data_IF_361612645546
#
_entry.id   IF_361612645546
#
_cell.length_a   1.000
_cell.length_b   1.000
_cell.length_c   1.000
_cell.angle_alpha   90.00
_cell.angle_beta   90.00
_cell.angle_gamma   90.00
#
_symmetry.space_group_name_H-M   'P 1'
#
loop_
_entity.id
_entity.type
_entity.pdbx_description
1 polymer ?
#
# COMPACT_ATOMS: atom_id res chain seq x y z
N UNK A 1 -19.99 9.17 56.29
CA UNK A 1 -19.99 8.19 57.42
C UNK A 1 -20.18 6.44 56.97
N UNK A 2 -19.60 5.28 57.44
CA UNK A 2 -19.93 3.98 57.80
C UNK A 2 -19.40 3.34 56.52
N UNK A 3 -17.77 3.39 57.47
CA UNK A 3 -16.63 2.10 56.82
C UNK A 3 -17.49 1.00 57.29
N UNK A 4 -17.01 -0.68 56.40
CA UNK A 4 -16.88 -1.36 57.12
C UNK A 4 -15.86 -2.51 55.96
N UNK A 5 -14.53 -2.64 56.97
CA UNK A 5 -13.37 -3.67 56.65
C UNK A 5 -14.10 -4.95 57.16
N UNK A 6 -12.89 -6.45 56.46
CA UNK A 6 -13.33 -7.38 57.25
C UNK A 6 -11.94 -8.29 55.65
N UNK A 7 -10.96 -8.57 55.98
CA UNK A 7 -9.90 -9.14 56.91
C UNK A 7 -10.22 -10.59 56.54
N UNK A 8 -9.52 -11.34 55.21
CA UNK A 8 -8.53 -12.36 55.77
C UNK A 8 -9.00 -13.72 55.55
N UNK A 9 -8.67 -14.40 54.96
CA UNK A 9 -7.76 -15.64 55.49
C UNK A 9 -6.67 -16.27 54.35
N UNK A 10 -5.69 -16.19 54.88
CA UNK A 10 -4.32 -16.91 54.21
C UNK A 10 -4.58 -18.80 54.36
N UNK A 11 -3.93 -19.50 53.00
CA UNK A 11 -3.75 -20.72 53.26
C UNK A 11 -3.08 -21.17 52.39
N UNK A 12 -2.05 -21.81 53.21
CA UNK A 12 -0.63 -22.06 52.26
C UNK A 12 -1.23 -23.76 52.71
N UNK A 13 -0.55 -24.66 51.41
CA UNK A 13 -0.53 -26.07 51.78
C UNK A 13 0.87 -26.66 50.54
N UNK A 14 2.22 -26.56 51.09
CA UNK A 14 2.87 -27.36 51.02
C UNK A 14 3.08 -28.67 50.78
N UNK A 15 3.75 -29.41 49.81
CA UNK A 15 4.88 -30.55 49.55
C UNK A 15 4.77 -31.81 49.43
N UNK A 16 5.06 -32.54 48.34
CA UNK A 16 5.87 -33.34 48.60
C UNK A 16 6.73 -33.85 47.59
N UNK A 17 8.03 -33.65 47.43
CA UNK A 17 9.18 -34.59 47.12
C UNK A 17 8.80 -35.99 47.01
N UNK A 18 9.06 -37.06 45.85
CA UNK A 18 9.79 -38.01 46.28
C UNK A 18 10.83 -38.81 44.70
N UNK A 19 11.68 -38.29 45.44
CA UNK A 19 12.91 -39.39 45.13
C UNK A 19 12.92 -40.79 45.02
N UNK A 20 13.14 -41.16 43.70
CA UNK A 20 13.35 -43.03 43.36
C UNK A 20 14.80 -42.51 43.00
N UNK A 21 15.95 -43.31 43.00
CA UNK A 21 17.11 -43.11 42.55
C UNK A 21 17.03 -45.10 42.80
N UNK A 22 17.76 -45.43 41.25
CA UNK A 22 18.98 -46.37 41.39
C UNK A 22 18.64 -47.34 39.90
N UNK A 23 19.22 -47.27 39.02
CA UNK A 23 20.84 -47.55 38.88
C UNK A 23 21.20 -48.66 37.98
N UNK A 24 21.61 -48.29 37.42
CA UNK A 24 23.01 -49.69 36.83
C UNK A 24 22.74 -49.67 35.31
N UNK A 25 23.91 -49.44 33.98
CA UNK A 25 24.71 -50.52 33.36
C UNK A 25 24.38 -50.35 31.99
N UNK A 26 25.36 -49.29 31.77
CA UNK A 26 26.32 -49.81 30.18
C UNK A 26 25.33 -50.35 28.81
N UNK A 27 25.62 -49.72 28.04
CA UNK A 27 25.66 -49.82 26.80
C UNK A 27 25.51 -48.75 25.22
N UNK A 28 26.61 -47.95 25.17
CA UNK A 28 26.00 -46.65 23.93
C UNK A 28 26.11 -48.04 22.55
N UNK A 29 25.22 -48.12 21.84
CA UNK A 29 25.18 -48.31 20.42
C UNK A 29 25.21 -46.80 19.70
N UNK A 30 26.45 -47.08 18.73
CA UNK A 30 26.37 -45.76 17.64
C UNK A 30 25.07 -45.65 17.08
N UNK A 31 24.97 -43.94 16.60
CA UNK A 31 24.18 -43.65 15.79
C UNK A 31 24.16 -43.86 14.40
N UNK A 32 23.96 -44.69 13.91
CA UNK A 32 23.48 -44.79 12.33
C UNK A 32 22.57 -43.97 12.42
N UNK A 33 23.20 -43.18 10.99
CA UNK A 33 22.15 -41.90 10.39
C UNK A 33 21.35 -42.78 9.16
N UNK A 34 20.13 -42.99 9.83
CA UNK A 34 18.96 -43.07 8.84
C UNK A 34 18.03 -42.28 8.50
N UNK A 35 18.49 -41.53 7.45
CA UNK A 35 17.45 -40.25 6.92
C UNK A 35 17.03 -41.84 6.30
N UNK A 36 15.33 -41.73 6.58
CA UNK A 36 14.23 -42.32 6.77
C UNK A 36 13.59 -41.25 5.18
N UNK A 37 13.74 -41.70 4.03
CA UNK A 37 12.91 -41.21 2.75
C UNK A 37 11.54 -41.45 3.36
N UNK A 38 10.52 -40.29 3.47
CA UNK A 38 9.69 -40.03 3.57
C UNK A 38 8.43 -41.05 2.59
N UNK A 39 8.71 -42.32 2.05
CA UNK A 39 7.42 -42.68 1.28
C UNK A 39 6.38 -42.38 1.79
N UNK A 40 5.49 -41.72 0.45
CA UNK A 40 4.07 -40.71 0.45
C UNK A 40 3.34 -41.70 1.78
N UNK A 41 2.76 -41.46 2.23
CA UNK A 41 1.96 -41.70 3.03
C UNK A 41 0.72 -40.70 3.35
N UNK A 42 -0.71 -41.30 3.77
CA UNK A 42 -1.82 -40.50 3.72
C UNK A 42 -1.47 -39.34 4.90
N UNK A 43 -1.19 -38.37 4.27
CA UNK A 43 -1.57 -37.24 5.47
C UNK A 43 -2.68 -37.45 5.71
N UNK A 44 -2.84 -36.95 7.48
CA UNK A 44 -3.97 -36.82 7.60
C UNK A 44 -4.77 -35.52 7.18
N UNK A 45 -5.82 -35.58 7.83
CA UNK A 45 -6.99 -33.92 7.44
C UNK A 45 -5.65 -33.15 8.13
N UNK A 46 -5.86 -31.67 7.18
CA UNK A 46 -5.17 -30.33 7.59
C UNK A 46 -5.97 -29.65 7.14
N UNK A 47 -5.91 -28.51 8.14
CA UNK A 47 -6.91 -27.39 8.01
C UNK A 47 -5.51 -26.05 7.81
N UNK A 48 -6.01 -25.77 6.97
CA UNK A 48 -5.43 -24.05 7.18
C UNK A 48 -5.63 -23.17 6.72
N UNK A 49 -5.86 -21.65 7.96
CA UNK A 49 -6.48 -20.75 7.80
C UNK A 49 -6.24 -19.69 7.11
N UNK A 50 -6.97 -18.69 6.83
CA UNK A 50 -6.99 -17.23 6.27
C UNK A 50 -7.74 -16.19 7.06
N UNK A 51 -6.94 -15.13 7.69
CA UNK A 51 -7.76 -13.92 7.93
C UNK A 51 -7.47 -12.66 7.23
N UNK A 52 -8.02 -11.82 7.00
CA UNK A 52 -8.35 -10.88 5.95
C UNK A 52 -9.58 -9.99 7.20
N UNK A 53 -9.27 -8.34 6.49
CA UNK A 53 -10.18 -7.64 6.99
C UNK A 53 -11.35 -7.07 6.23
N UNK A 54 -12.09 -8.75 6.02
CA UNK A 54 -13.16 -8.30 4.76
C UNK A 54 -14.28 -9.03 5.29
N UNK A 55 -15.53 -9.03 5.05
CA UNK A 55 -16.64 -9.87 5.79
C UNK A 55 -17.41 -9.48 4.71
N UNK A 56 -18.42 -10.43 4.82
CA UNK A 56 -19.86 -10.88 3.88
C UNK A 56 -20.72 -10.01 4.01
N UNK A 57 -20.98 -8.79 3.01
CA UNK A 57 -22.21 -8.24 3.21
C UNK A 57 -21.45 -6.79 3.99
N UNK A 58 -20.33 -6.51 4.31
CA UNK A 58 -19.61 -5.21 5.35
C UNK A 58 -18.64 -4.90 4.29
N UNK A 59 -17.24 -5.03 5.34
CA UNK A 59 -16.14 -4.07 4.83
C UNK A 59 -15.31 -5.02 3.94
N UNK A 60 -14.99 -4.90 2.44
CA UNK A 60 -14.65 -5.57 2.01
C UNK A 60 -15.15 -6.79 1.38
N UNK A 61 -16.56 -6.28 1.43
CA UNK A 61 -17.82 -7.75 0.89
C UNK A 61 -17.66 -8.48 -0.14
N UNK A 62 -16.52 -7.87 -1.49
CA UNK A 62 -16.56 -8.18 -2.85
C UNK A 62 -15.35 -10.00 -2.49
N UNK A 63 -14.27 -9.22 -1.57
CA UNK A 63 -12.85 -10.25 -1.29
C UNK A 63 -13.52 -11.18 -0.40
N UNK A 64 -14.27 -10.81 0.97
CA UNK A 64 -14.82 -12.11 1.62
C UNK A 64 -15.77 -13.05 0.49
N UNK A 65 -16.71 -12.43 -0.12
CA UNK A 65 -17.53 -13.66 -1.09
C UNK A 65 -16.39 -14.05 -2.05
N UNK A 66 -15.41 -13.78 -2.65
CA UNK A 66 -14.65 -14.60 -3.42
C UNK A 66 -14.46 -15.61 -3.02
N UNK A 67 -13.46 -15.66 -1.49
CA UNK A 67 -12.87 -16.21 -0.69
C UNK A 67 -13.85 -17.36 -0.45
N UNK A 68 -14.80 -17.21 -0.01
CA UNK A 68 -15.62 -17.90 0.44
C UNK A 68 -16.69 -18.74 -0.82
N UNK A 69 -17.03 -18.28 -1.50
CA UNK A 69 -17.56 -18.69 -2.80
C UNK A 69 -16.59 -19.16 -3.49
N UNK A 70 -15.31 -18.75 -3.94
CA UNK A 70 -14.67 -19.19 -5.02
C UNK A 70 -13.21 -20.12 -4.48
N UNK A 71 -12.67 -19.41 -3.66
CA UNK A 71 -11.46 -19.89 -3.65
C UNK A 71 -11.21 -20.83 -2.82
N UNK A 72 -11.84 -20.82 -1.51
CA UNK A 72 -12.06 -22.23 -0.65
C UNK A 72 -12.53 -23.46 -1.61
N UNK A 73 -13.90 -23.36 -2.08
CA UNK A 73 -14.25 -24.52 -2.87
C UNK A 73 -13.42 -24.92 -4.11
N UNK A 74 -12.56 -24.48 -4.61
CA UNK A 74 -11.48 -24.57 -5.57
C UNK A 74 -10.17 -25.30 -5.43
N UNK A 75 -9.68 -24.88 -4.37
CA UNK A 75 -8.49 -24.80 -3.81
C UNK A 75 -8.99 -26.61 -3.25
N UNK A 76 -9.87 -26.64 -2.03
CA UNK A 76 -10.28 -27.79 -1.69
C UNK A 76 -9.93 -28.57 -2.71
N UNK A 77 -11.24 -28.49 -3.97
CA UNK A 77 -11.33 -29.59 -4.91
C UNK A 77 -10.19 -29.97 -5.40
N UNK A 78 -8.80 -29.09 -5.90
CA UNK A 78 -7.85 -29.60 -5.99
C UNK A 78 -6.92 -30.26 -5.49
N UNK A 79 -7.12 -29.89 -3.78
CA UNK A 79 -6.41 -30.59 -2.88
C UNK A 79 -7.21 -32.31 -3.02
N UNK A 80 -8.32 -32.66 -2.83
CA UNK A 80 -8.93 -33.75 -3.08
C UNK A 80 -8.70 -34.72 -4.51
N UNK A 81 -8.82 -33.55 -5.49
CA UNK A 81 -8.30 -34.41 -7.18
C UNK A 81 -6.38 -35.13 -6.47
N UNK A 82 -5.48 -34.27 -5.69
CA UNK A 82 -4.55 -34.89 -5.40
C UNK A 82 -4.24 -35.76 -4.32
N UNK A 83 -5.69 -36.60 -3.76
CA UNK A 83 -5.74 -37.42 -2.88
C UNK A 83 -5.59 -36.87 -1.68
N UNK A 84 -5.54 -35.82 -0.97
CA UNK A 84 -4.85 -35.10 0.04
C UNK A 84 -6.20 -34.67 0.55
N UNK A 85 -6.72 -34.73 2.34
CA UNK A 85 -8.01 -34.13 2.99
C UNK A 85 -7.42 -32.96 3.50
N UNK A 86 -7.62 -31.88 2.75
CA UNK A 86 -7.54 -30.24 3.15
C UNK A 86 -8.76 -29.60 3.49
N UNK A 87 -8.47 -28.64 4.35
CA UNK A 87 -10.01 -27.62 4.83
C UNK A 87 -9.17 -26.87 5.11
N UNK A 88 -9.90 -25.26 4.25
CA UNK A 88 -9.53 -24.12 4.28
C UNK A 88 -10.38 -23.40 5.13
N UNK A 89 -10.40 -22.45 6.20
CA UNK A 89 -10.79 -21.73 7.17
C UNK A 89 -10.92 -20.56 7.13
N UNK A 90 -11.81 -19.65 6.71
CA UNK A 90 -11.30 -18.08 6.46
C UNK A 90 -12.02 -17.18 7.53
N UNK A 91 -11.33 -16.87 8.32
CA UNK A 91 -11.47 -15.96 9.68
C UNK A 91 -11.88 -14.33 9.04
N UNK A 92 -12.95 -14.36 8.63
CA UNK A 92 -13.50 -12.84 8.19
C UNK A 92 -13.35 -11.82 8.86
N UNK A 93 -13.14 -10.79 9.31
CA UNK A 93 -12.99 -9.50 9.50
C UNK A 93 -13.73 -8.34 9.07
N UNK A 94 -14.12 -7.30 10.07
CA UNK A 94 -14.85 -6.32 9.42
C UNK A 94 -14.86 -5.26 10.55
N UNK A 95 -13.58 -4.97 11.22
CA UNK A 95 -13.32 -3.93 12.25
C UNK A 95 -12.31 -2.51 11.13
N UNK A 96 -12.63 -1.45 11.88
CA UNK A 96 -11.49 -0.56 11.64
C UNK A 96 -10.22 -1.17 11.02
N UNK A 97 -8.63 -0.45 10.45
CA UNK A 97 -7.94 -1.12 10.09
C UNK A 97 -6.81 -1.25 11.33
N UNK A 98 -6.74 0.21 12.16
CA UNK A 98 -6.34 -0.23 13.38
C UNK A 98 -6.60 -1.14 14.24
N UNK A 99 -7.69 -1.38 14.40
CA UNK A 99 -8.09 -2.73 15.11
C UNK A 99 -7.59 -3.94 14.94
N UNK A 100 -8.00 -3.94 13.35
CA UNK A 100 -7.32 -5.11 12.68
C UNK A 100 -5.86 -5.30 12.82
N UNK A 101 -4.99 -4.06 12.77
CA UNK A 101 -4.19 -4.31 12.86
C UNK A 101 -3.34 -4.72 14.23
N UNK A 102 -3.82 -4.33 14.96
CA UNK A 102 -3.60 -4.75 16.74
C UNK A 102 -3.82 -6.39 17.05
N UNK A 103 -5.17 -6.65 16.26
CA UNK A 103 -5.48 -7.75 16.62
C UNK A 103 -4.21 -8.94 15.61
N UNK A 104 -4.02 -8.82 14.54
CA UNK A 104 -2.72 -9.63 14.01
C UNK A 104 -1.52 -9.32 14.59
N UNK A 105 -1.14 -8.24 14.93
CA UNK A 105 -0.13 -7.85 15.86
C UNK A 105 0.14 -8.41 17.23
N UNK A 106 -0.85 -9.22 17.84
CA UNK A 106 -0.94 -9.68 19.06
C UNK A 106 -1.43 -11.51 19.02
N UNK A 107 -1.69 -11.83 17.74
CA UNK A 107 -1.47 -13.03 17.32
C UNK A 107 -0.72 -13.91 16.64
N UNK A 108 0.54 -12.79 16.02
CA UNK A 108 1.38 -13.29 15.72
C UNK A 108 2.31 -12.85 17.03
N UNK A 109 2.77 -11.94 18.32
CA UNK A 109 3.33 -12.00 19.02
C UNK A 109 3.08 -13.15 19.93
N UNK A 110 2.21 -13.69 20.05
CA UNK A 110 1.72 -14.87 20.84
C UNK A 110 2.14 -16.45 20.55
N UNK A 111 2.96 -16.08 19.15
CA UNK A 111 3.14 -17.68 18.32
C UNK A 111 1.65 -18.08 17.59
N UNK A 112 0.34 -17.62 17.57
CA UNK A 112 -0.96 -17.83 16.86
C UNK A 112 -1.06 -16.93 15.68
N UNK A 113 -2.45 -17.00 15.29
CA UNK A 113 -3.39 -16.34 14.29
C UNK A 113 -3.06 -17.38 13.15
N UNK A 114 -3.99 -16.96 12.02
CA UNK A 114 -3.95 -17.21 11.14
C UNK A 114 -2.97 -17.71 10.16
N UNK A 115 -3.00 -19.13 9.31
CA UNK A 115 -1.43 -19.27 8.34
C UNK A 115 -1.16 -17.97 7.28
N UNK A 116 -2.65 -17.75 6.70
CA UNK A 116 -2.04 -16.74 5.69
C UNK A 116 -3.25 -15.26 6.55
N UNK A 117 -2.21 -14.18 6.24
CA UNK A 117 -2.73 -13.16 6.94
C UNK A 117 -2.75 -12.05 5.86
N UNK A 118 -3.77 -11.48 5.37
CA UNK A 118 -3.86 -10.02 4.62
C UNK A 118 -3.72 -8.78 5.21
N UNK A 119 -2.75 -8.18 4.68
CA UNK A 119 -1.61 -6.97 5.57
C UNK A 119 -1.81 -5.93 4.42
N UNK A 120 -1.61 -4.34 4.80
CA UNK A 120 -1.43 -3.30 4.10
C UNK A 120 0.28 -3.12 4.13
N UNK A 121 0.54 -2.89 2.86
CA UNK A 121 2.26 -3.14 2.75
C UNK A 121 3.30 -2.10 3.50
N UNK A 122 1.93 -0.62 4.46
CA UNK A 122 2.91 0.00 5.07
C UNK A 122 3.17 -0.61 6.43
N UNK A 123 2.66 -1.81 6.89
CA UNK A 123 2.78 -2.28 8.31
C UNK A 123 4.07 -3.66 7.83
N UNK A 124 4.16 -3.86 6.58
CA UNK A 124 5.29 -4.69 6.72
C UNK A 124 6.76 -4.57 7.43
N UNK A 125 7.36 -3.37 7.29
CA UNK A 125 8.60 -3.27 7.78
C UNK A 125 8.49 -3.09 9.28
N UNK A 126 7.17 -2.44 10.30
CA UNK A 126 7.02 -2.70 11.30
C UNK A 126 7.21 -4.02 12.13
N UNK A 127 6.26 -5.02 11.12
CA UNK A 127 5.95 -5.95 11.58
C UNK A 127 7.65 -6.95 11.26
N UNK A 128 8.40 -6.78 10.56
CA UNK A 128 9.76 -7.01 10.25
C UNK A 128 10.47 -6.69 11.66
N UNK A 129 10.65 -5.60 12.04
CA UNK A 129 11.10 -4.94 13.46
C UNK A 129 10.74 -5.48 14.14
N UNK A 130 9.45 -5.79 14.60
CA UNK A 130 8.96 -6.62 15.71
C UNK A 130 9.76 -8.22 15.47
N UNK A 131 9.85 -8.49 14.52
CA UNK A 131 10.08 -10.01 14.59
C UNK A 131 8.80 -10.49 14.46
N UNK A 132 7.49 -10.13 13.89
CA UNK A 132 6.43 -10.81 13.80
C UNK A 132 6.08 -11.82 12.34
N UNK A 133 6.63 -11.22 10.96
CA UNK A 133 6.85 -11.60 10.20
C UNK A 133 8.36 -11.75 9.62
N UNK A 134 8.66 -12.97 8.79
CA UNK A 134 9.48 -13.57 8.21
C UNK A 134 9.75 -13.91 6.68
N UNK A 135 10.93 -13.11 5.94
CA UNK A 135 10.99 -13.84 4.74
C UNK A 135 9.96 -14.58 3.89
N UNK A 136 9.46 -14.43 3.10
CA UNK A 136 8.33 -15.62 2.48
C UNK A 136 8.66 -16.55 2.50
N UNK A 137 10.08 -17.12 1.45
CA UNK A 137 10.91 -18.11 1.54
C UNK A 137 11.27 -19.07 2.52
N UNK A 138 12.00 -18.56 3.82
CA UNK A 138 11.96 -18.68 5.11
C UNK A 138 11.07 -19.56 5.79
N UNK A 139 9.77 -19.39 5.22
CA UNK A 139 8.34 -20.08 5.85
C UNK A 139 8.12 -20.94 5.33
N UNK A 140 7.80 -20.19 3.66
CA UNK A 140 6.95 -21.29 2.20
C UNK A 140 8.23 -22.39 1.94
N UNK A 141 9.80 -22.33 2.37
CA UNK A 141 10.52 -22.93 1.75
C UNK A 141 10.64 -22.55 0.29
N UNK A 142 11.59 -23.55 -0.20
CA UNK A 142 12.36 -23.66 -1.62
C UNK A 142 10.96 -23.06 -2.68
N UNK A 143 10.23 -23.67 -2.84
CA UNK A 143 8.90 -23.67 -3.91
C UNK A 143 8.73 -22.04 -4.17
N UNK A 144 8.72 -20.91 -2.69
CA UNK A 144 8.81 -19.58 -3.23
C UNK A 144 9.36 -19.14 -4.34
N UNK A 145 10.82 -19.35 -4.14
CA UNK A 145 11.28 -18.63 -5.23
C UNK A 145 11.82 -19.52 -6.45
N UNK A 146 10.87 -20.90 -6.59
CA UNK A 146 10.28 -21.51 -7.71
C UNK A 146 8.99 -20.73 -8.67
N UNK A 147 8.23 -20.29 -8.08
CA UNK A 147 7.07 -20.03 -8.01
C UNK A 147 6.79 -18.75 -9.43
N UNK A 148 6.29 -19.66 -10.61
CA UNK A 148 6.34 -18.79 -11.75
C UNK A 148 5.42 -17.50 -12.06
N UNK A 149 4.73 -17.44 -10.66
CA UNK A 149 4.02 -15.92 -10.79
C UNK A 149 5.01 -14.72 -10.36
N UNK A 150 5.67 -15.02 -10.32
CA UNK A 150 7.13 -13.73 -9.69
C UNK A 150 7.56 -13.15 -11.37
N UNK A 151 7.41 -14.07 -12.28
CA UNK A 151 7.39 -13.90 -13.61
C UNK A 151 6.68 -12.68 -14.02
N UNK A 152 5.79 -12.71 -13.42
CA UNK A 152 4.17 -11.87 -13.86
C UNK A 152 3.72 -10.30 -12.72
N UNK A 153 4.95 -10.83 -11.88
CA UNK A 153 4.96 -9.18 -11.23
C UNK A 153 5.96 -8.83 -10.99
N UNK A 154 5.79 -6.97 -11.96
CA UNK A 154 6.83 -6.19 -12.13
C UNK A 154 7.51 -5.86 -10.47
N UNK A 155 8.49 -6.22 -10.51
CA UNK A 155 9.81 -5.92 -9.54
C UNK A 155 9.00 -4.32 -8.56
N UNK A 156 8.92 -3.85 -9.22
CA UNK A 156 8.15 -2.13 -8.20
C UNK A 156 7.13 -2.40 -7.47
N UNK A 157 5.93 -3.72 -8.17
CA UNK A 157 4.63 -4.31 -7.59
C UNK A 157 5.37 -5.16 -6.59
N UNK A 158 5.94 -5.79 -6.86
CA UNK A 158 6.82 -6.43 -5.74
C UNK A 158 7.16 -5.99 -4.56
N UNK A 159 7.67 -4.03 -4.19
CA UNK A 159 8.15 -3.66 -3.83
C UNK A 159 7.20 -3.44 -2.52
N UNK A 160 5.86 -3.37 -2.42
CA UNK A 160 4.70 -3.40 -1.60
C UNK A 160 4.82 -4.08 -0.70
N UNK A 161 5.44 -5.40 -0.85
CA UNK A 161 5.25 -6.31 0.57
C UNK A 161 6.87 -6.62 -0.06
N UNK A 162 7.20 -6.28 0.51
CA UNK A 162 9.38 -5.96 0.17
C UNK A 162 9.40 -5.24 1.44
N UNK A 163 10.56 -5.38 2.20
CA UNK A 163 11.10 -4.46 3.04
C UNK A 163 12.88 -4.93 3.02
N UNK A 164 14.23 -4.08 2.81
CA UNK A 164 15.38 -4.28 2.77
C UNK A 164 15.75 -5.32 2.15
N UNK A 165 15.18 -5.31 0.58
CA UNK A 165 15.48 -6.12 -0.41
C UNK A 165 14.54 -7.39 -0.55
N UNK A 166 14.14 -8.13 0.92
CA UNK A 166 13.24 -9.02 0.94
C UNK A 166 12.13 -9.18 0.98
N UNK A 167 11.14 -10.20 0.22
CA UNK A 167 9.89 -10.53 0.24
C UNK A 167 9.33 -10.97 1.28
N UNK A 168 8.60 -10.42 1.92
CA UNK A 168 7.62 -11.06 3.07
C UNK A 168 5.78 -11.22 2.60
N UNK A 169 5.54 -10.72 1.50
CA UNK A 169 4.12 -11.44 1.03
C UNK A 169 4.25 -11.01 -0.52
N UNK A 170 2.99 -11.74 -0.86
CA UNK A 170 2.39 -11.21 -2.69
C UNK A 170 1.50 -10.40 -2.74
N UNK A 171 1.61 -9.38 -3.25
CA UNK A 171 0.51 -7.94 -3.66
C UNK A 171 -0.58 -8.88 -3.93
N UNK A 172 -1.46 -8.10 -3.54
CA UNK A 172 -2.74 -8.15 -4.20
C UNK A 172 -3.51 -7.56 -5.17
N UNK A 173 -3.05 -6.12 -5.34
CA UNK A 173 -3.23 -5.03 -6.07
C UNK A 173 -2.34 -3.69 -6.26
N UNK A 174 -2.54 -3.07 -7.32
CA UNK A 174 -1.91 -2.21 -7.36
C UNK A 174 -2.57 -0.97 -8.06
N UNK A 175 -2.00 0.35 -8.09
CA UNK A 175 -2.80 1.57 -8.63
C UNK A 175 -1.76 2.33 -8.77
N UNK A 176 -1.61 3.03 -9.45
CA UNK A 176 -0.75 4.45 -9.86
C UNK A 176 -1.31 5.44 -9.65
N UNK A 177 -0.58 6.73 -9.81
CA UNK A 177 -0.83 8.22 -9.74
C UNK A 177 -0.30 8.82 -10.90
N UNK A 178 -1.14 9.62 -11.70
CA UNK A 178 -1.22 10.51 -12.52
C UNK A 178 -1.70 11.87 -12.62
N UNK A 179 -1.14 12.77 -13.43
CA UNK A 179 -1.62 14.18 -14.26
C UNK A 179 -2.56 13.68 -15.01
N UNK A 180 -3.84 13.93 -14.14
CA UNK A 180 -5.06 14.39 -15.41
C UNK A 180 -5.63 15.60 -15.49
N UNK A 181 -6.02 15.64 -17.06
CA UNK A 181 -6.04 16.87 -17.14
C UNK A 181 -7.24 17.28 -18.18
N UNK A 182 -8.12 18.52 -18.14
CA UNK A 182 -9.13 18.53 -19.35
C UNK A 182 -8.97 19.24 -20.39
N UNK A 183 -8.68 18.11 -21.56
CA UNK A 183 -9.02 18.37 -22.66
C UNK A 183 -9.21 19.85 -23.33
N UNK A 184 -10.71 20.30 -23.06
CA UNK A 184 -11.42 21.21 -23.24
C UNK A 184 -10.58 22.42 -22.96
N UNK A 185 -10.43 22.47 -21.77
CA UNK A 185 -9.79 23.80 -20.76
C UNK A 185 -8.33 24.55 -21.71
N UNK A 186 -7.66 22.93 -21.91
CA UNK A 186 -6.20 23.04 -22.73
C UNK A 186 -6.71 23.84 -24.32
N UNK A 187 -7.37 23.06 -24.71
CA UNK A 187 -7.40 23.99 -25.86
C UNK A 187 -8.21 24.95 -25.97
N UNK A 188 -9.25 25.59 -25.20
CA UNK A 188 -9.32 26.55 -24.62
C UNK A 188 -8.07 27.60 -24.94
N UNK A 189 -7.53 27.17 -23.83
CA UNK A 189 -5.52 27.58 -23.53
C UNK A 189 -4.96 27.73 -24.47
N UNK A 190 -4.85 26.98 -25.73
CA UNK A 190 -4.06 27.10 -26.83
C UNK A 190 -2.95 26.18 -26.83
N UNK A 191 -3.40 25.34 -25.76
CA UNK A 191 -2.75 23.72 -25.61
C UNK A 191 -3.03 22.97 -26.08
N UNK A 192 -1.72 22.19 -26.65
CA UNK A 192 -1.75 20.88 -26.86
C UNK A 192 -2.85 19.59 -26.22
N UNK A 193 -3.66 19.05 -26.99
CA UNK A 193 -4.71 18.02 -26.22
C UNK A 193 -4.31 16.56 -25.84
N UNK A 194 -2.94 16.82 -26.59
CA UNK A 194 -2.21 15.40 -26.17
C UNK A 194 -0.64 16.00 -25.44
N UNK A 195 -1.13 15.79 -24.51
CA UNK A 195 0.12 17.02 -23.19
C UNK A 195 0.58 15.89 -22.96
N UNK A 196 2.12 15.93 -22.75
CA UNK A 196 2.90 14.86 -21.81
C UNK A 196 3.96 15.99 -21.26
N UNK A 197 4.08 16.41 -20.22
CA UNK A 197 5.37 16.75 -19.68
C UNK A 197 6.15 16.29 -19.17
N UNK A 198 7.38 16.69 -19.37
CA UNK A 198 9.18 16.23 -19.01
C UNK A 198 9.37 16.43 -17.63
N UNK A 199 9.00 17.84 -17.11
CA UNK A 199 9.34 18.70 -16.12
C UNK A 199 8.44 19.56 -15.40
N UNK A 200 8.24 19.22 -14.41
CA UNK A 200 7.64 20.27 -13.00
C UNK A 200 7.24 21.68 -13.99
N UNK A 201 8.06 22.33 -14.55
CA UNK A 201 8.09 24.01 -15.11
C UNK A 201 7.20 23.86 -16.06
N UNK A 202 7.54 22.46 -17.38
CA UNK A 202 5.89 22.66 -18.06
C UNK A 202 4.54 21.85 -17.70
N UNK A 203 4.55 21.65 -16.32
CA UNK A 203 3.15 21.41 -15.41
C UNK A 203 3.14 22.94 -15.43
N UNK A 204 3.93 23.92 -14.99
CA UNK A 204 4.02 25.38 -14.39
C UNK A 204 3.23 26.33 -15.59
N UNK A 205 3.65 25.78 -16.51
CA UNK A 205 3.80 26.72 -17.94
C UNK A 205 2.15 26.50 -18.36
N UNK A 206 1.89 25.17 -18.29
CA UNK A 206 0.40 24.69 -18.95
C UNK A 206 -0.39 25.62 -17.87
N UNK A 207 -0.28 25.51 -16.35
CA UNK A 207 -0.81 26.04 -15.75
C UNK A 207 -1.57 27.34 -15.97
N UNK A 208 -0.27 28.38 -16.18
CA UNK A 208 0.11 29.89 -16.16
C UNK A 208 -0.61 29.54 -17.34
N UNK A 209 -1.24 29.03 -18.78
CA UNK A 209 -1.82 29.38 -20.02
C UNK A 209 -3.23 29.42 -19.29
N UNK A 210 -3.70 28.18 -18.51
CA UNK A 210 -4.78 27.95 -17.98
C UNK A 210 -5.32 29.47 -17.16
N UNK A 211 -4.44 29.60 -16.34
CA UNK A 211 -4.74 30.56 -15.62
C UNK A 211 -5.37 32.05 -16.11
N UNK A 212 -5.52 31.86 -17.57
CA UNK A 212 -6.06 32.76 -18.74
C UNK A 212 -7.51 32.69 -18.84
N UNK A 213 -8.41 31.65 -18.23
CA UNK A 213 -9.38 31.51 -18.20
C UNK A 213 -10.07 31.57 -17.42
N UNK A 214 -11.04 32.51 -17.22
CA UNK A 214 -12.12 32.99 -15.98
C UNK A 214 -12.67 31.95 -15.70
N UNK A 215 -12.52 32.00 -14.08
CA UNK A 215 -13.32 30.74 -13.07
C UNK A 215 -12.78 29.12 -13.14
N UNK A 216 -11.45 29.43 -13.79
CA UNK A 216 -10.76 27.95 -13.92
C UNK A 216 -9.64 28.11 -13.09
N UNK A 217 -9.57 26.92 -12.27
CA UNK A 217 -8.23 26.47 -10.63
C UNK A 217 -7.42 25.67 -11.76
N UNK A 218 -6.05 26.91 -12.27
CA UNK A 218 -5.06 25.68 -13.71
C UNK A 218 -4.73 25.07 -12.91
N UNK A 219 -4.57 24.39 -11.63
CA UNK A 219 -3.99 22.95 -10.78
C UNK A 219 -4.44 22.74 -9.54
N UNK A 220 -4.38 21.63 -8.99
CA UNK A 220 -4.98 21.54 -8.06
C UNK A 220 -4.06 20.23 -7.45
N UNK A 221 -3.30 20.63 -6.57
CA UNK A 221 -2.67 19.47 -5.52
C UNK A 221 -3.02 19.25 -3.99
N UNK A 222 -2.91 18.20 -3.90
CA UNK A 222 -3.81 17.50 -2.24
C UNK A 222 -2.42 18.58 -1.28
N UNK A 223 -2.62 19.05 -0.71
CA UNK A 223 -1.98 19.74 0.54
C UNK A 223 -2.86 19.86 1.67
N UNK A 224 -1.63 19.90 3.35
CA UNK A 224 -2.57 20.04 4.09
C UNK A 224 -2.71 19.36 5.62
N UNK A 225 -3.38 18.88 6.49
CA UNK A 225 -3.60 17.98 7.30
C UNK A 225 -5.27 17.33 7.05
N UNK A 226 -6.27 18.63 6.24
CA UNK A 226 -7.35 18.08 6.10
C UNK A 226 -7.98 16.99 4.96
N UNK A 227 -6.68 16.47 4.38
CA UNK A 227 -7.14 15.41 3.17
C UNK A 227 -5.92 14.10 3.87
N UNK A 228 -5.55 13.92 4.97
CA UNK A 228 -4.87 12.92 5.45
C UNK A 228 -3.87 12.34 4.74
N UNK A 229 -3.63 11.14 4.55
CA UNK A 229 -2.26 10.08 3.20
C UNK A 229 -2.85 10.98 1.86
N UNK A 230 -4.14 11.71 1.57
CA UNK A 230 -4.14 11.86 0.34
C UNK A 230 -3.15 13.04 0.13
N UNK A 231 -2.84 13.77 0.89
CA UNK A 231 -1.72 15.05 0.87
C UNK A 231 -0.07 14.24 0.48
N UNK A 232 0.21 13.36 1.11
CA UNK A 232 1.58 12.29 0.78
C UNK A 232 1.17 11.92 -0.25
N UNK A 233 0.38 10.70 -0.46
CA UNK A 233 0.10 10.28 -1.43
C UNK A 233 -0.10 10.33 -3.49
N UNK A 234 -0.79 11.34 -3.54
CA UNK A 234 -1.30 12.20 -4.17
C UNK A 234 -1.07 13.79 -4.37
N UNK A 235 -0.04 13.70 -3.22
CA UNK A 235 0.88 15.40 -3.76
C UNK A 235 2.38 15.03 -3.34
N UNK A 236 2.73 15.06 -2.47
CA UNK A 236 4.36 14.98 -1.58
C UNK A 236 5.03 14.11 -2.06
N UNK A 237 4.80 12.84 -2.13
CA UNK A 237 5.74 11.79 -2.28
C UNK A 237 6.10 12.13 -3.38
N UNK A 238 4.84 11.54 -4.65
CA UNK A 238 5.64 11.60 -5.89
C UNK A 238 6.30 12.85 -6.43
N UNK A 239 6.21 14.19 -5.90
CA UNK A 239 6.76 15.07 -6.26
C UNK A 239 8.43 14.71 -5.10
N UNK A 240 8.19 14.17 -4.51
CA UNK A 240 9.93 13.90 -3.68
C UNK A 240 10.50 13.29 -4.50
N UNK A 241 9.89 12.01 -4.79
CA UNK A 241 10.55 10.80 -5.30
C UNK A 241 10.67 11.55 -6.85
N UNK A 242 10.41 12.65 -7.22
CA UNK A 242 10.39 13.15 -8.81
C UNK A 242 11.84 14.24 -8.48
N UNK A 243 12.41 14.54 -7.46
CA UNK A 243 13.69 15.34 -6.74
C UNK A 243 15.09 13.84 -6.77
N UNK A 244 14.50 12.50 -6.90
CA UNK A 244 15.16 11.44 -6.47
C UNK A 244 15.90 11.37 -4.91
N UNK A 245 15.00 11.79 -3.99
CA UNK A 245 15.01 11.72 -2.84
C UNK A 245 13.59 10.74 -1.87
N UNK A 246 13.72 10.33 -1.65
CA UNK A 246 12.97 8.84 -0.96
C UNK A 246 13.20 9.51 0.57
N UNK A 247 11.74 9.13 1.17
CA UNK A 247 11.36 10.25 2.60
C UNK A 247 12.26 9.27 3.31
N UNK A 248 12.58 8.06 2.91
CA UNK A 248 13.60 7.24 4.06
C UNK A 248 13.96 6.39 3.30
N UNK A 249 15.38 6.29 3.41
CA UNK A 249 16.97 5.30 2.98
C UNK A 249 18.03 5.28 3.86
N UNK A 250 18.43 4.10 4.02
CA UNK A 250 19.57 3.45 4.45
C UNK A 250 19.49 3.64 6.19
N UNK A 251 18.59 3.84 6.46
CA UNK A 251 17.83 3.96 7.95
C UNK A 251 17.65 4.95 8.59
N UNK A 252 17.91 6.04 7.79
CA UNK A 252 17.86 7.63 7.78
C UNK A 252 15.93 8.10 7.49
N UNK A 253 15.60 8.76 8.13
CA UNK A 253 14.67 9.58 7.60
C UNK A 253 15.00 10.69 6.98
N UNK A 254 14.51 11.30 5.67
CA UNK A 254 14.38 12.69 5.04
C UNK A 254 14.45 14.05 6.43
N UNK A 255 15.35 14.74 6.18
CA UNK A 255 14.95 15.67 7.06
C UNK A 255 15.26 17.37 6.30
N UNK A 256 15.81 18.05 6.74
CA UNK A 256 16.08 19.87 6.23
C UNK A 256 16.83 19.46 4.72
N UNK A 257 16.61 18.42 4.08
CA UNK A 257 17.38 18.62 2.44
C UNK A 257 16.74 19.10 1.62
N UNK A 258 17.42 19.56 0.62
CA UNK A 258 17.35 20.83 -0.63
C UNK A 258 16.00 20.22 -1.48
N UNK A 259 16.17 18.73 -1.48
CA UNK A 259 15.09 18.31 -2.29
C UNK A 259 13.79 18.56 -1.78
N UNK A 260 13.44 18.37 -0.68
CA UNK A 260 12.46 18.44 0.37
C UNK A 260 11.96 19.94 0.16
N UNK A 261 12.86 20.78 0.40
CA UNK A 261 12.73 22.42 -0.32
C UNK A 261 12.60 22.74 -1.64
N UNK A 262 13.30 21.67 -2.49
CA UNK A 262 12.19 22.43 -4.03
C UNK A 262 10.66 21.91 -3.75
N UNK A 263 10.18 20.92 -3.44
CA UNK A 263 8.69 20.18 -3.57
C UNK A 263 8.11 21.12 -2.51
N UNK A 264 8.30 22.02 -1.48
CA UNK A 264 7.84 22.73 -0.56
C UNK A 264 7.61 24.13 -1.51
N UNK A 265 8.82 24.50 -2.11
CA UNK A 265 8.88 26.00 -3.12
C UNK A 265 7.95 25.89 -4.26
N UNK A 266 7.87 24.40 -4.94
CA UNK A 266 6.60 24.53 -5.83
C UNK A 266 5.24 24.26 -5.56
N UNK A 267 5.07 24.19 -4.06
CA UNK A 267 3.63 24.32 -3.72
C UNK A 267 3.57 25.91 -3.34
N UNK A 268 4.28 26.49 -3.11
CA UNK A 268 4.47 27.87 -2.90
C UNK A 268 4.42 28.72 -4.12
N UNK A 269 5.04 28.10 -4.80
CA UNK A 269 4.73 28.85 -6.51
C UNK A 269 3.35 28.36 -6.57
N UNK A 270 2.49 27.29 -6.73
CA UNK A 270 1.46 27.01 -6.88
C UNK A 270 0.27 27.87 -6.37
N UNK A 271 0.43 27.86 -5.16
CA UNK A 271 -0.74 28.43 -4.13
C UNK A 271 -0.47 30.26 -3.61
N UNK A 272 0.71 30.32 -3.60
CA UNK A 272 1.09 31.93 -2.76
C UNK A 272 1.79 32.88 -4.11
N UNK A 273 2.64 32.33 -4.88
CA UNK A 273 3.35 33.36 -5.75
C UNK A 273 2.78 33.53 -6.60
N UNK A 274 2.16 32.41 -7.46
CA UNK A 274 1.60 32.96 -8.82
C UNK A 274 0.04 32.27 -8.36
N UNK A 275 -0.49 32.46 -7.18
CA UNK A 275 -2.07 31.69 -7.55
C UNK A 275 -2.50 30.70 -8.18
N UNK A 276 -2.00 29.64 -8.93
CA UNK A 276 -2.16 28.86 -10.03
C UNK A 276 -3.37 27.70 -8.83
N UNK A 277 -3.16 27.52 -7.87
CA UNK A 277 -4.05 26.69 -7.10
C UNK A 277 -5.02 27.41 -6.30
N UNK A 278 -5.95 26.62 -5.84
CA UNK A 278 -6.93 27.22 -4.42
C UNK A 278 -6.66 26.68 -3.37
N UNK A 279 -6.03 27.39 -2.34
CA UNK A 279 -5.51 27.02 -1.10
C UNK A 279 -6.60 27.33 -0.01
N UNK A 280 -7.99 27.38 -0.60
CA UNK A 280 -8.48 27.41 0.58
C UNK A 280 -9.60 25.88 0.34
N UNK A 281 -9.52 24.96 -0.69
CA UNK A 281 -9.74 23.39 -0.76
C UNK A 281 -8.86 22.81 -0.09
N UNK A 282 -7.43 23.24 0.41
CA UNK A 282 -6.90 22.29 0.99
C UNK A 282 -6.91 22.30 2.66
N UNK A 283 -7.55 23.58 2.89
CA UNK A 283 -7.95 23.38 4.37
C UNK A 283 -9.59 22.95 5.10
N UNK A 284 -10.17 22.50 3.70
CA UNK A 284 -11.59 22.11 4.49
C UNK A 284 -11.59 20.58 3.96
N UNK A 285 -12.05 19.92 5.26
CA UNK A 285 -12.19 18.73 5.43
C UNK A 285 -12.74 17.74 3.77
N UNK A 286 -14.01 18.65 3.47
CA UNK A 286 -14.37 17.74 2.30
C UNK A 286 -13.25 18.50 0.74
N UNK A 287 -12.59 19.30 0.80
CA UNK A 287 -11.93 19.76 -0.39
C UNK A 287 -11.08 19.33 -0.96
N UNK A 288 -10.76 17.96 -1.42
CA UNK A 288 -10.51 16.42 -2.11
C UNK A 288 -11.96 16.54 -2.92
N UNK A 289 -13.28 16.03 -2.79
CA UNK A 289 -14.43 15.74 -3.20
C UNK A 289 -14.92 16.75 -3.56
N UNK A 290 -14.63 17.73 -3.43
CA UNK A 290 -14.95 19.06 -3.90
C UNK A 290 -13.84 19.61 -5.12
N UNK A 291 -12.71 19.35 -5.05
CA UNK A 291 -11.62 19.11 -6.25
C UNK A 291 -12.45 18.12 -7.39
N UNK A 292 -12.56 17.19 -6.68
CA UNK A 292 -13.16 16.05 -7.78
C UNK A 292 -14.59 16.96 -8.72
N UNK A 293 -15.63 17.28 -8.05
CA UNK A 293 -16.57 17.71 -8.58
C UNK A 293 -16.31 18.73 -9.43
N UNK A 294 -15.39 20.10 -8.98
CA UNK A 294 -14.97 21.20 -9.62
C UNK A 294 -14.49 20.47 -11.23
N UNK A 295 -13.24 19.28 -10.90
CA UNK A 295 -12.96 18.95 -12.10
C UNK A 295 -13.79 18.59 -12.87
N UNK A 296 -14.82 17.72 -12.63
CA UNK A 296 -15.83 17.09 -13.05
C UNK A 296 -17.33 18.15 -14.53
N UNK A 297 -17.01 19.52 -13.61
CA UNK A 297 -17.44 20.71 -13.68
C UNK A 297 -16.71 21.20 -14.94
N UNK A 298 -15.60 20.79 -15.32
CA UNK A 298 -14.44 21.46 -16.23
C UNK A 298 -14.00 22.89 -15.52
N UNK A 299 -13.85 23.07 -14.43
CA UNK A 299 -13.33 24.41 -13.22
C UNK A 299 -12.15 24.16 -12.72
N UNK A 300 -11.46 22.98 -13.31
CA UNK A 300 -10.06 22.23 -12.58
C UNK A 300 -9.28 21.82 -14.07
N UNK A 301 -8.29 22.59 -14.00
CA UNK A 301 -7.53 22.11 -15.35
C UNK A 301 -6.36 21.03 -15.37
N UNK A 302 -5.69 20.99 -14.07
CA UNK A 302 -4.90 19.43 -13.50
C UNK A 302 -4.74 19.32 -12.45
N UNK A 303 -4.91 18.02 -12.27
CA UNK A 303 -5.29 17.66 -11.48
C UNK A 303 -4.27 16.43 -10.68
N UNK A 304 -3.68 16.29 -10.08
CA UNK A 304 -2.36 15.04 -9.37
C UNK A 304 -3.69 13.75 -8.75
N UNK A 305 -3.66 13.12 -8.93
CA UNK A 305 -4.65 11.88 -8.58
C UNK A 305 -4.20 10.17 -8.79
N UNK A 306 -4.43 9.24 -7.99
CA UNK A 306 -4.36 7.79 -8.36
C UNK A 306 -5.77 7.91 -9.28
N UNK A 307 -5.57 6.08 -10.16
CA UNK A 307 -6.44 5.43 -10.85
C UNK A 307 -7.73 5.89 -10.39
N UNK A 308 -8.27 5.59 -9.37
CA UNK A 308 -9.25 5.65 -8.37
C UNK A 308 -10.27 6.66 -8.82
N UNK A 309 -9.44 8.05 -9.28
CA UNK A 309 -10.59 9.05 -9.61
C UNK A 309 -11.12 8.79 -10.79
N UNK A 310 -10.41 8.17 -11.70
CA UNK A 310 -10.81 7.70 -13.21
C UNK A 310 -11.99 6.75 -12.70
N UNK A 311 -11.65 5.38 -12.24
CA UNK A 311 -12.80 4.27 -11.97
C UNK A 311 -13.63 4.15 -11.19
N UNK A 312 -13.60 5.45 -10.08
CA UNK A 312 -14.45 5.42 -8.91
C UNK A 312 -15.34 6.39 -8.91
N UNK A 313 -14.56 7.63 -9.52
CA UNK A 313 -14.80 9.08 -9.18
C UNK A 313 -15.73 9.60 -9.84
N UNK A 314 -15.04 9.50 -11.58
CA UNK A 314 -15.77 10.88 -12.84
C UNK A 314 -15.76 9.16 -13.42
N UNK A 315 -16.32 8.03 -12.87
CA UNK A 315 -16.91 6.99 -13.96
C UNK A 315 -18.42 7.03 -14.35
N UNK A 316 -18.90 7.40 -15.59
CA UNK A 316 -19.73 7.40 -16.08
C UNK A 316 -20.74 6.49 -15.85
N UNK A 317 -20.51 5.30 -14.95
CA UNK A 317 -21.40 3.79 -14.77
C UNK A 317 -22.66 4.30 -14.09
N UNK A 318 -23.76 4.28 -14.21
CA UNK A 318 -24.43 4.08 -13.13
C UNK A 318 -24.63 3.58 -11.88
N UNK A 319 -24.39 4.66 -10.71
CA UNK A 319 -24.43 4.13 -9.37
C UNK A 319 -22.83 3.28 -8.72
N UNK A 320 -22.03 4.24 -9.87
CA UNK A 320 -20.37 4.04 -9.61
C UNK A 320 -19.82 4.75 -9.67
N UNK A 321 -19.55 6.58 -10.08
CA UNK A 321 -19.32 7.71 -10.58
C UNK A 321 -19.36 8.25 -8.90
N UNK A 322 -18.64 9.11 -7.80
CA UNK A 322 -19.37 10.36 -6.86
C UNK A 322 -19.57 11.49 -7.40
N UNK A 323 -18.74 11.76 -8.46
CA UNK A 323 -19.05 12.68 -9.69
C UNK A 323 -18.63 12.37 -10.93
N UNK A 324 -19.77 11.82 -11.50
CA UNK A 324 -19.74 11.34 -12.96
C UNK A 324 -19.72 11.82 -14.10
N UNK A 325 -18.67 12.01 -14.98
CA UNK A 325 -18.62 12.55 -16.59
C UNK A 325 -18.99 11.41 -17.61
N UNK A 326 -20.30 11.91 -18.02
CA UNK A 326 -20.90 10.75 -19.19
C UNK A 326 -19.66 11.42 -20.34
N UNK A 327 -19.04 12.44 -20.84
CA UNK A 327 -18.21 12.45 -21.65
C UNK A 327 -16.40 12.41 -21.34
N UNK A 328 -16.05 11.67 -20.04
CA UNK A 328 -14.77 11.50 -19.43
C UNK A 328 -13.81 10.79 -20.65
N UNK A 329 -14.13 9.97 -21.61
CA UNK A 329 -13.27 9.52 -22.17
C UNK A 329 -13.06 10.22 -23.02
N UNK A 330 -13.75 11.27 -23.56
CA UNK A 330 -13.46 12.63 -24.33
C UNK A 330 -12.92 13.93 -24.08
N UNK A 331 -13.16 14.01 -22.88
CA UNK A 331 -12.57 15.17 -22.07
C UNK A 331 -11.23 15.31 -21.56
N UNK A 332 -11.54 14.23 -20.51
CA UNK A 332 -10.05 13.49 -19.86
C UNK A 332 -9.34 13.03 -20.89
N UNK A 333 -7.81 13.81 -19.86
CA UNK A 333 -6.92 13.14 -20.69
C UNK A 333 -5.43 12.28 -19.54
N UNK A 334 -4.82 12.40 -19.42
CA UNK A 334 -3.83 11.65 -18.21
C UNK A 334 -2.72 11.55 -18.79
N UNK A 335 -1.13 11.70 -18.03
CA UNK A 335 -0.22 11.74 -18.37
C UNK A 335 0.50 11.16 -17.27
N UNK A 336 1.68 10.48 -17.25
CA UNK A 336 2.83 10.06 -16.03
C UNK A 336 3.11 11.83 -15.54
N UNK A 337 3.53 11.57 -14.68
CA UNK A 337 4.38 12.39 -13.27
C UNK A 337 5.54 12.57 -13.74
N UNK A 338 5.85 14.20 -14.25
CA UNK A 338 6.73 14.26 -14.70
C UNK A 338 7.96 14.27 -13.40
N UNK A 339 9.56 13.93 -13.49
CA UNK A 339 10.45 14.10 -12.48
C UNK A 339 10.54 15.62 -12.39
N UNK A 340 11.16 16.37 -11.62
CA UNK A 340 11.47 17.56 -11.63
C UNK A 340 12.13 18.11 -13.07
N UNK A 341 13.21 17.42 -13.22
CA UNK A 341 13.58 17.63 -14.25
C UNK A 341 14.07 16.14 -15.07
N UNK A 342 14.18 15.89 -16.18
CA UNK A 342 14.67 14.91 -16.60
C UNK A 342 15.83 13.82 -15.99
N UNK A 343 15.56 12.82 -15.64
CA UNK A 343 16.66 11.97 -15.25
C UNK A 343 16.61 11.95 -13.74
N UNK A 344 15.78 13.14 -13.13
CA UNK A 344 16.37 13.58 -11.65
C UNK A 344 15.30 12.79 -10.58
N UNK A 345 14.38 11.81 -11.44
CA UNK A 345 13.39 11.29 -9.96
C UNK A 345 14.40 9.86 -10.02
N UNK A 346 13.91 9.26 -8.74
CA UNK A 346 14.69 8.25 -8.37
C UNK A 346 15.04 7.01 -9.39
N UNK A 347 16.11 7.18 -9.14
CA UNK A 347 17.08 5.49 -9.96
C UNK A 347 17.08 5.97 -11.11
N UNK A 348 17.18 7.82 -11.61
CA UNK A 348 17.58 8.17 -12.97
C UNK A 348 16.40 8.18 -13.39
N UNK A 349 14.99 8.29 -13.08
CA UNK A 349 13.65 8.59 -14.13
C UNK A 349 13.66 9.45 -14.63
N UNK A 350 12.76 9.55 -15.69
CA UNK A 350 12.41 10.43 -16.32
C UNK A 350 10.89 10.70 -15.85
N UNK A 351 10.31 10.44 -15.52
CA UNK A 351 8.66 10.19 -15.07
C UNK A 351 8.94 9.05 -13.15
N UNK A 352 7.78 9.31 -12.40
CA UNK A 352 7.62 8.85 -11.14
C UNK A 352 6.37 8.65 -11.13
N UNK A 353 6.16 7.56 -10.39
CA UNK A 353 4.57 7.19 -9.77
C UNK A 353 4.63 6.82 -8.28
N UNK A 354 3.68 7.04 -7.32
CA UNK A 354 3.77 6.52 -5.96
C UNK A 354 2.58 5.12 -6.26
N UNK A 355 2.81 3.86 -5.76
CA UNK A 355 1.69 3.01 -5.52
C UNK A 355 1.39 2.55 -4.16
N UNK A 356 0.36 2.23 -3.63
CA UNK A 356 0.03 1.64 -2.76
C UNK A 356 -0.57 -0.07 -2.76
N UNK A 357 -0.58 -0.59 -1.79
CA UNK A 357 -1.05 -1.56 -1.54
C UNK A 357 -1.39 -2.68 -0.97
N UNK A 358 -2.19 -3.66 -1.05
CA UNK A 358 -2.69 -4.45 0.58
C UNK A 358 -2.13 -6.11 -0.47
N UNK A 359 -1.56 -6.88 0.49
CA UNK A 359 -1.22 -8.18 0.41
C UNK A 359 -1.21 -9.18 1.53
N UNK A 360 -0.42 -10.51 0.99
CA UNK A 360 -0.57 -11.59 2.01
C UNK A 360 0.51 -11.93 2.50
N UNK A 361 0.94 -12.59 3.52
CA UNK A 361 2.10 -12.49 4.02
C UNK A 361 1.39 -14.19 4.57
N UNK A 362 2.53 -15.15 5.16
CA UNK A 362 3.03 -16.18 6.02
C UNK A 362 3.06 -16.17 7.33
N UNK A 363 2.34 -17.08 7.97
CA UNK A 363 2.77 -16.56 9.74
C UNK A 363 3.77 -17.37 9.76
N UNK A 364 4.83 -17.01 10.40
CA UNK A 364 6.09 -18.14 10.81
C UNK A 364 5.93 -19.07 11.66
N UNK A 365 4.69 -18.96 12.41
CA UNK A 365 4.66 -19.97 13.55
C UNK A 365 3.07 -20.81 12.50
N UNK A 366 3.26 -20.58 11.35
CA UNK A 366 2.04 -21.68 10.76
C UNK A 366 2.80 -23.45 11.13
N UNK A 367 2.07 -24.35 11.36
CA UNK A 367 2.16 -25.72 11.69
C UNK A 367 1.69 -26.51 10.34
N UNK A 368 1.31 -25.93 9.09
CA UNK A 368 1.77 -26.53 8.12
C UNK A 368 2.00 -25.38 7.05
N UNK A 369 2.93 -24.70 6.90
CA UNK A 369 3.83 -23.82 6.54
C UNK A 369 3.85 -23.87 4.41
N UNK A 370 4.26 -25.32 4.33
CA UNK A 370 4.65 -25.40 2.92
C UNK A 370 2.64 -25.76 2.13
N UNK A 371 1.86 -26.03 3.31
CA UNK A 371 0.54 -25.88 2.51
C UNK A 371 -0.53 -24.78 2.35
N UNK A 372 -0.04 -23.58 3.48
CA UNK A 372 -0.41 -22.08 3.33
C UNK A 372 0.50 -21.43 2.25
N UNK A 373 1.39 -22.21 1.91
CA UNK A 373 1.89 -21.25 0.71
C UNK A 373 1.63 -21.67 -0.58
N UNK A 374 1.36 -23.13 -0.75
CA UNK A 374 0.39 -23.98 -1.93
C UNK A 374 -0.93 -22.68 -1.64
N UNK A 375 -1.39 -22.30 -0.72
CA UNK A 375 -3.01 -21.94 -0.91
C UNK A 375 -2.60 -20.14 -1.35
N UNK A 376 -1.52 -19.88 -0.74
CA UNK A 376 -1.09 -18.00 -1.07
C UNK A 376 -0.97 -18.47 -2.54
N UNK A 377 0.13 -19.12 -3.29
CA UNK A 377 0.71 -19.27 -4.38
C UNK A 377 -1.04 -19.12 -5.54
N UNK A 378 -1.85 -19.94 -5.04
CA UNK A 378 -3.33 -20.32 -5.53
C UNK A 378 -3.99 -19.06 -5.70
N UNK A 379 -4.18 -18.51 -4.28
CA UNK A 379 -4.50 -17.45 -4.31
C UNK A 379 -4.20 -16.12 -5.20
N UNK A 380 -3.08 -15.83 -5.80
CA UNK A 380 -2.43 -15.42 -6.33
C UNK A 380 -1.53 -15.80 -7.89
N UNK A 381 -2.74 -17.15 -8.17
CA UNK A 381 -2.69 -17.54 -9.50
C UNK A 381 -3.39 -16.58 -10.76
N UNK A 382 -3.70 -16.77 -11.98
CA UNK A 382 -4.22 -16.07 -13.21
C UNK A 382 -5.40 -16.08 -12.81
N UNK A 383 -6.00 -17.72 -12.80
CA UNK A 383 -7.41 -17.84 -12.47
C UNK A 383 -8.15 -17.06 -11.39
N UNK A 384 -7.33 -17.43 -10.29
CA UNK A 384 -7.75 -16.29 -9.23
C UNK A 384 -8.04 -15.07 -9.44
N UNK A 385 -7.01 -14.25 -9.95
CA UNK A 385 -7.17 -13.04 -9.90
C UNK A 385 -8.32 -12.81 -10.71
N UNK A 386 -8.51 -13.79 -12.25
CA UNK A 386 -9.24 -13.27 -13.38
C UNK A 386 -10.71 -13.89 -12.65
N UNK A 387 -11.32 -14.70 -11.83
CA UNK A 387 -12.13 -15.00 -10.82
C UNK A 387 -12.67 -13.54 -10.37
N UNK A 388 -11.41 -13.04 -9.60
CA UNK A 388 -11.63 -11.59 -8.71
C UNK A 388 -12.29 -10.60 -9.38
N UNK A 389 -11.77 -10.41 -10.75
CA UNK A 389 -12.07 -8.80 -11.28
C UNK A 389 -12.90 -9.22 -12.15
N UNK A 390 -13.54 -10.48 -12.52
CA UNK A 390 -14.51 -10.61 -13.53
C UNK A 390 -15.96 -9.42 -12.97
N UNK A 391 -16.42 -9.30 -11.60
CA UNK A 391 -17.09 -8.43 -11.33
C UNK A 391 -17.20 -7.03 -11.63
N UNK A 392 -15.88 -6.55 -11.57
CA UNK A 392 -15.45 -5.32 -11.55
C UNK A 392 -13.81 -4.73 -11.95
N UNK A 393 -13.43 -4.56 -12.80
CA UNK A 393 -12.18 -4.37 -13.20
C UNK A 393 -11.32 -3.87 -12.81
N UNK A 394 -10.44 -4.08 -12.81
CA UNK A 394 -9.00 -3.56 -11.63
C UNK A 394 -7.73 -4.15 -11.98
N UNK A 395 -7.10 -3.03 -11.45
CA UNK A 395 -5.77 -3.71 -12.39
C UNK A 395 -5.24 -4.52 -11.21
N UNK A 396 -4.29 -6.21 -11.55
CA UNK A 396 -4.14 -6.68 -10.45
C UNK A 396 -2.85 -6.59 -10.46
N UNK A 397 -1.72 -7.35 -9.60
CA UNK A 397 -0.40 -7.09 -9.74
C UNK A 397 0.50 -8.44 -10.71
N UNK A 398 -0.43 -8.85 -11.58
CA UNK A 398 -0.27 -9.46 -12.32
C UNK A 398 -0.14 -9.14 -14.21
N UNK A 399 0.86 -8.98 -14.97
CA UNK A 399 0.39 -8.53 -16.01
C UNK A 399 -0.10 -9.67 -16.83
N UNK A 400 0.04 -10.62 -17.38
CA UNK A 400 -0.47 -11.82 -17.99
C UNK A 400 -1.78 -11.64 -17.47
N UNK A 401 -2.44 -11.23 -16.75
CA UNK A 401 -3.90 -11.05 -16.38
C UNK A 401 -4.42 -9.64 -16.82
N UNK A 402 -3.49 -8.55 -16.54
CA UNK A 402 -4.05 -7.37 -16.89
C UNK A 402 -4.10 -6.95 -18.46
N UNK A 403 -3.22 -8.02 -19.28
CA UNK A 403 -3.21 -7.81 -20.68
C UNK A 403 -4.69 -8.35 -20.71
N UNK A 404 -5.35 -9.41 -20.13
CA UNK A 404 -6.81 -9.73 -20.44
C UNK A 404 -7.84 -8.89 -20.18
N UNK A 405 -7.96 -8.27 -18.81
CA UNK A 405 -8.84 -8.03 -17.88
C UNK A 405 -9.00 -6.47 -18.30
N UNK A 406 -8.20 -5.72 -18.57
CA UNK A 406 -7.94 -4.03 -18.70
C UNK A 406 -8.05 -3.78 -20.39
N UNK A 407 -8.12 -4.98 -21.37
CA UNK A 407 -8.06 -4.80 -22.54
C UNK A 407 -9.11 -3.74 -22.98
N UNK A 408 -10.60 -3.62 -22.46
CA UNK A 408 -11.01 -2.73 -22.77
C UNK A 408 -10.91 -1.33 -21.92
N UNK A 409 -10.33 -1.14 -21.27
CA UNK A 409 -10.17 0.20 -20.38
C UNK A 409 -8.90 0.56 -20.64
N UNK A 410 -8.58 1.44 -21.84
CA UNK A 410 -7.05 2.15 -22.39
C UNK A 410 -6.43 2.97 -21.44
N UNK A 411 -7.43 3.70 -19.96
CA UNK A 411 -6.47 4.05 -19.09
C UNK A 411 -5.79 2.98 -17.63
N UNK A 412 -6.72 2.16 -17.39
CA UNK A 412 -6.08 1.51 -16.94
C UNK A 412 -4.91 0.75 -17.44
N UNK A 413 -4.90 0.19 -18.61
CA UNK A 413 -3.90 -0.22 -19.50
C UNK A 413 -2.87 0.19 -19.00
N UNK A 414 -2.96 1.90 -20.01
CA UNK A 414 -2.36 2.32 -19.36
C UNK A 414 -0.93 2.52 -18.03
N UNK A 415 -2.18 2.69 -16.66
CA UNK A 415 -1.34 2.93 -15.38
C UNK A 415 -0.80 1.21 -15.43
N UNK A 416 -1.15 0.29 -15.81
CA UNK A 416 -0.58 -1.12 -15.56
C UNK A 416 0.70 -1.43 -16.64
N UNK A 417 0.69 -0.47 -17.45
CA UNK A 417 2.17 -0.89 -18.95
C UNK A 417 2.83 0.16 -18.42
N UNK A 418 2.63 1.36 -18.10
CA UNK A 418 3.16 2.71 -18.01
C UNK A 418 3.82 3.16 -16.71
N UNK A 419 2.77 3.45 -16.05
CA UNK A 419 3.06 4.03 -14.70
C UNK A 419 3.59 3.18 -13.26
N UNK A 420 2.88 1.68 -12.80
CA UNK A 420 3.10 1.01 -11.95
C UNK A 420 4.84 1.08 -12.29
N UNK A 421 5.33 0.44 -13.26
CA UNK A 421 7.23 0.05 -13.54
C UNK A 421 7.74 1.35 -13.12
N UNK A 422 7.08 2.58 -12.83
CA UNK A 422 7.83 4.02 -12.33
C UNK A 422 7.35 3.89 -10.49
N UNK A 423 6.53 2.84 -10.08
CA UNK A 423 6.06 3.50 -8.93
C UNK A 423 7.21 3.04 -7.53
N UNK A 424 7.00 3.53 -6.76
CA UNK A 424 7.55 3.77 -5.13
C UNK A 424 6.62 3.42 -4.47
N UNK A 425 6.93 3.27 -3.30
CA UNK A 425 6.47 2.68 -2.23
C UNK A 425 6.35 3.90 -0.99
N UNK A 426 5.54 3.76 0.00
CA UNK A 426 5.94 4.28 1.52
C UNK A 426 6.79 3.74 1.97
N UNK A 427 7.57 4.01 2.75
CA UNK A 427 7.97 3.09 3.87
C UNK A 427 7.31 2.37 5.24
N UNK A 428 7.09 1.29 4.99
CA UNK A 428 6.37 0.39 6.00
C UNK A 428 6.69 -0.22 7.79
N UNK A 429 7.32 1.84 7.78
CA UNK A 429 7.87 1.78 8.81
C UNK A 429 7.21 1.83 10.31
N UNK A 430 6.96 2.13 11.58
CA UNK A 430 5.92 2.34 12.81
C UNK A 430 6.08 3.45 12.57
N UNK A 431 6.82 4.63 12.36
CA UNK A 431 7.26 5.59 12.67
C UNK A 431 6.62 7.02 11.78
N UNK A 432 6.14 6.19 10.62
CA UNK A 432 5.65 6.80 9.03
C UNK A 432 4.47 7.92 9.01
N UNK A 433 3.30 7.50 10.11
CA UNK A 433 2.57 7.88 9.80
C UNK A 433 2.66 9.15 10.74
N UNK A 434 3.38 9.60 11.62
CA UNK A 434 4.08 10.60 12.33
C UNK A 434 4.59 11.51 11.54
N UNK A 435 5.62 10.73 10.48
CA UNK A 435 6.25 11.66 9.43
C UNK A 435 5.40 12.40 8.87
N UNK A 436 4.60 11.54 7.87
CA UNK A 436 3.32 11.41 7.00
C UNK A 436 2.83 13.10 7.44
N UNK A 437 2.59 12.62 8.41
CA UNK A 437 1.46 14.01 9.15
C UNK A 437 2.68 15.27 9.36
N UNK A 438 3.65 14.93 9.43
CA UNK A 438 4.66 16.13 9.39
C UNK A 438 4.92 16.70 7.95
N UNK A 439 5.09 15.77 7.16
CA UNK A 439 5.28 16.25 5.89
C UNK A 439 3.88 17.01 5.37
N UNK A 440 2.58 17.16 5.96
CA UNK A 440 1.14 17.56 5.63
C UNK A 440 1.43 18.02 6.49
N UNK A 441 1.87 19.00 7.32
CA UNK A 441 2.15 20.11 8.06
C UNK A 441 3.22 21.10 7.50
N UNK A 442 3.93 20.74 6.78
CA UNK A 442 5.29 21.64 6.00
C UNK A 442 4.43 22.43 5.21
N UNK A 443 3.61 21.30 3.96
CA UNK A 443 2.54 21.67 3.33
C UNK A 443 2.02 23.38 3.55
N UNK A 444 1.09 21.97 4.39
CA UNK A 444 -0.07 23.27 5.25
C UNK A 444 0.33 24.60 5.40
N UNK A 445 1.87 24.73 5.62
CA UNK A 445 2.49 25.90 6.37
C UNK A 445 3.02 26.89 4.72
N UNK A 446 3.68 26.47 4.00
CA UNK A 446 3.98 26.92 2.70
C UNK A 446 2.48 27.26 1.79
N UNK A 447 1.40 26.44 2.12
CA UNK A 447 0.20 26.63 1.73
C UNK A 447 -0.37 28.25 1.76
N UNK A 448 0.12 28.19 3.62
CA UNK A 448 -0.65 29.65 3.93
C UNK A 448 0.46 30.92 3.91
N UNK A 449 1.79 30.47 3.64
CA UNK A 449 2.49 31.48 3.40
C UNK A 449 3.54 32.01 3.96
N UNK A 450 3.65 30.47 4.67
CA UNK A 450 5.33 30.55 5.47
C UNK A 450 6.34 30.23 4.18
N UNK A 451 7.62 31.10 5.11
CA UNK A 451 8.90 30.57 3.82
C UNK A 451 9.00 28.99 4.05
N UNK A 452 9.17 28.79 2.46
CA UNK A 452 9.80 27.32 2.81
C UNK A 452 11.23 26.96 3.30
N UNK A 453 11.87 28.04 4.09
CA UNK A 453 13.02 27.46 4.68
C UNK A 453 12.97 27.25 6.39
N UNK A 454 11.65 27.90 6.34
CA UNK A 454 10.88 28.35 7.99
C UNK A 454 9.97 26.72 8.19
N UNK A 455 9.50 26.10 7.07
CA UNK A 455 8.63 25.45 6.78
C UNK A 455 9.59 23.93 7.57
N UNK A 456 10.19 23.91 6.29
CA UNK A 456 11.60 22.98 5.86
C UNK A 456 12.26 22.60 7.63
N UNK A 457 12.98 23.71 7.85
CA UNK A 457 13.42 23.86 9.34
C UNK A 457 12.19 22.80 10.56
N UNK A 458 11.01 23.14 10.55
CA UNK A 458 9.55 22.60 11.75
C UNK A 458 10.09 21.54 10.83
N UNK A 459 9.77 20.92 10.15
CA UNK A 459 9.76 19.90 9.47
C UNK A 459 10.59 18.92 10.22
N UNK A 460 12.12 19.16 9.65
CA UNK A 460 13.00 18.53 10.39
C UNK A 460 13.32 17.96 11.65
N UNK A 461 13.01 19.38 12.62
CA UNK A 461 12.97 19.45 14.46
C UNK A 461 12.04 18.60 14.64
N UNK A 462 10.32 18.46 13.85
CA UNK A 462 9.49 17.56 14.26
C UNK A 462 9.99 16.19 14.04
N UNK A 463 10.52 15.58 12.47
CA UNK A 463 10.61 14.25 12.32
C UNK A 463 12.26 13.81 13.32
N UNK A 464 12.96 14.80 14.08
CA UNK A 464 14.10 14.34 15.01
C UNK A 464 13.28 13.94 15.74
N UNK A 465 11.83 14.88 16.38
CA UNK A 465 11.17 14.48 17.97
C UNK A 465 10.87 13.58 17.62
N UNK A 466 10.12 12.81 16.60
CA UNK A 466 9.70 11.56 16.30
C UNK A 466 10.76 10.42 16.32
N UNK A 467 11.90 10.35 15.20
CA UNK A 467 12.85 8.94 15.34
C UNK A 467 13.86 9.11 16.20
N UNK A 468 13.95 10.48 16.55
CA UNK A 468 15.29 11.05 16.87
C UNK A 468 16.53 11.55 16.00
N UNK A 469 17.27 12.80 16.88
CA UNK A 469 18.57 12.87 15.43
C UNK A 469 19.11 12.54 15.07
N UNK A 470 19.57 11.41 15.80
CA UNK A 470 20.89 10.11 15.18
C UNK A 470 20.12 10.11 13.82
N UNK A 471 18.45 9.30 13.59
CA UNK A 471 18.02 8.87 12.71
C UNK A 471 17.38 10.05 11.13
N UNK A 472 17.96 10.99 11.49
CA UNK A 472 17.74 12.28 10.54
C UNK A 472 18.89 12.30 9.28
N UNK A 473 18.81 12.26 8.28
CA UNK A 473 19.45 13.23 7.06
C UNK A 473 18.89 14.17 6.67
N UNK A 474 19.99 15.07 6.81
CA UNK A 474 19.87 16.90 7.16
C UNK A 474 20.60 16.99 5.89
N UNK A 475 21.32 16.09 4.84
CA UNK A 475 22.52 16.57 3.74
C UNK A 475 23.78 17.05 4.32
#
# INVERSE_FOLDING_TARGET
MRRHTNAGVAGALAAALVLAACGGGDSAPEAGDQRTEATGGDAGPATVTIVTNAIPGGKNAAEADWIEDWVIPQFEAAQEAEGRDVTVAFEAQGVDDEDYKTKIALDLQSGGGADIIGMDGIWVGEFVEAGYIEPLAEVGGSAVDEWEGWEQIPDAVQGALSFQDERYGIPQGADGRVLFYNKELFAQAGLDTDWQPTSWEEVLDAARELKKIDGVIPVQLNAGTAMGEATTMQGVLPMLVGTGAPVWEDGEWLGAKDELGEVLDLYRTIYVEEELGDPILQQEASGRDTSFALFADGKIGILLEGDYFWRSVINPAEGVGTAPMPNRDEVVGYTRIPAMEPGAGINGQDFVSMSGGTGRVLNPSSENPELAWELLAFLNSAEAFESRVAGTVSITPRDDVNETVLADDEMLSYISEEVLPLSAYRPGLAAYPEVSLALQEATAAVVSGTPTEEALATYADTVAGIVGEDNVDNG
#
